data_IF_217300706706
#
_entry.id   IF_217300706706
#
_cell.length_a   1.000
_cell.length_b   1.000
_cell.length_c   1.000
_cell.angle_alpha   90.00
_cell.angle_beta   90.00
_cell.angle_gamma   90.00
#
_symmetry.space_group_name_H-M   'P 1'
#
loop_
_entity.id
_entity.type
_entity.pdbx_description
1 polymer ?
#
# COMPACT_ATOMS: atom_id res chain seq x y z
N UNK A 1 9.78 -6.59 -13.98
CA UNK A 1 8.49 -7.26 -13.44
C UNK A 1 7.27 -6.46 -13.23
N UNK A 2 5.76 -7.02 -14.08
CA UNK A 2 4.18 -6.37 -13.86
C UNK A 2 4.34 -5.94 -12.87
N UNK A 3 3.61 -5.06 -13.08
CA UNK A 3 2.70 -4.02 -11.85
C UNK A 3 2.02 -4.85 -11.40
N UNK A 4 2.23 -5.00 -9.92
CA UNK A 4 0.78 -5.26 -8.78
C UNK A 4 -0.41 -5.07 -9.39
N UNK A 5 -1.25 -6.28 -10.37
CA UNK A 5 -2.69 -5.33 -10.56
C UNK A 5 -3.75 -5.10 -9.65
N UNK A 6 -3.55 -5.98 -8.50
CA UNK A 6 -4.23 -6.18 -7.07
C UNK A 6 -3.13 -5.97 -5.85
N UNK A 7 -3.70 -5.44 -4.96
CA UNK A 7 -3.22 -5.24 -3.66
C UNK A 7 -3.59 -5.79 -2.34
N UNK A 8 -3.39 -6.04 -2.09
CA UNK A 8 -4.46 -6.31 -0.41
C UNK A 8 -3.28 -4.63 0.99
N UNK A 9 -4.05 -3.89 1.53
CA UNK A 9 -3.81 -3.36 2.37
C UNK A 9 -4.00 -3.46 3.72
N UNK A 10 -3.63 -3.82 4.91
CA UNK A 10 -3.79 -4.23 5.97
C UNK A 10 -3.64 -3.37 6.85
N UNK A 11 -4.52 -1.98 7.26
CA UNK A 11 -4.11 -1.50 8.44
C UNK A 11 -4.11 -1.86 9.60
N UNK A 12 -3.14 -1.88 10.39
CA UNK A 12 -2.78 -2.53 12.09
C UNK A 12 -2.75 -1.10 12.51
N UNK A 13 -3.59 -1.74 13.99
CA UNK A 13 -3.66 -0.65 14.95
C UNK A 13 -2.63 -1.88 16.16
N UNK A 14 -1.54 -1.38 16.75
CA UNK A 14 -0.67 -1.74 17.60
C UNK A 14 -1.22 -1.53 18.98
N UNK A 15 -1.31 -2.63 20.02
CA UNK A 15 -1.56 -2.14 21.39
C UNK A 15 -0.93 -1.43 22.18
N UNK A 16 -0.78 -0.78 22.95
CA UNK A 16 -0.23 0.03 23.93
C UNK A 16 0.88 -0.46 24.62
N UNK A 17 2.36 0.06 24.20
CA UNK A 17 3.13 -0.72 25.14
C UNK A 17 3.83 -2.24 24.02
N UNK A 18 3.45 -2.41 22.86
CA UNK A 18 3.81 -3.88 22.01
C UNK A 18 4.12 -3.12 20.69
N UNK A 19 4.15 -2.29 20.68
CA UNK A 19 5.48 -1.41 19.30
C UNK A 19 6.32 -2.28 19.18
N UNK A 20 7.29 -3.13 20.04
CA UNK A 20 8.60 -3.87 20.34
C UNK A 20 8.44 -5.28 19.23
N UNK A 21 7.30 -5.57 20.74
CA UNK A 21 6.52 -7.33 19.65
C UNK A 21 6.11 -7.00 18.39
N UNK A 22 5.66 -6.11 18.33
CA UNK A 22 5.01 -6.04 16.63
C UNK A 22 6.56 -5.88 15.69
N UNK A 23 7.20 -4.84 16.08
CA UNK A 23 8.23 -5.09 15.06
C UNK A 23 8.87 -5.83 14.90
N UNK A 24 9.90 -6.85 16.40
CA UNK A 24 10.20 -8.05 16.37
C UNK A 24 9.21 -9.07 15.18
N UNK A 25 8.37 -9.14 15.39
CA UNK A 25 7.25 -10.03 15.05
C UNK A 25 7.26 -10.01 13.41
N UNK A 26 6.99 -8.85 12.46
CA UNK A 26 7.47 -7.91 10.97
C UNK A 26 8.81 -8.56 10.67
N UNK A 27 10.02 -8.26 11.67
CA UNK A 27 11.59 -8.83 11.31
C UNK A 27 11.63 -10.50 11.53
N UNK A 28 10.57 -11.21 11.79
CA UNK A 28 10.59 -12.28 11.89
C UNK A 28 9.99 -12.86 10.42
N UNK A 29 8.94 -12.17 10.11
CA UNK A 29 8.05 -12.68 8.85
C UNK A 29 8.99 -12.09 7.68
N UNK A 30 9.85 -11.11 7.62
CA UNK A 30 10.71 -10.34 6.26
C UNK A 30 11.16 -12.20 5.54
N UNK A 31 11.73 -12.95 6.46
CA UNK A 31 12.57 -13.66 5.57
C UNK A 31 11.26 -14.70 4.99
N UNK A 32 10.29 -14.90 5.84
CA UNK A 32 8.93 -15.64 5.39
C UNK A 32 8.38 -15.29 4.06
N UNK A 33 8.16 -13.77 4.26
CA UNK A 33 7.67 -12.85 3.12
C UNK A 33 8.75 -13.04 1.69
N UNK A 34 9.81 -12.98 1.68
CA UNK A 34 11.03 -12.65 0.98
C UNK A 34 10.69 -14.46 0.08
N UNK A 35 10.66 -15.23 1.07
CA UNK A 35 10.27 -16.85 0.39
C UNK A 35 8.97 -16.89 -0.27
N UNK A 36 8.02 -16.28 0.33
CA UNK A 36 6.72 -16.10 -0.27
C UNK A 36 7.24 -15.68 -1.70
N UNK A 37 7.59 -14.57 -1.74
CA UNK A 37 7.74 -13.99 -3.33
C UNK A 37 8.37 -14.61 -4.10
N UNK A 38 9.79 -15.59 -3.42
CA UNK A 38 10.39 -16.37 -4.54
C UNK A 38 9.75 -17.69 -4.84
N UNK A 39 8.68 -17.90 -3.86
CA UNK A 39 7.77 -18.96 -4.37
C UNK A 39 6.12 -18.51 -5.41
N UNK A 40 6.53 -17.32 -5.70
CA UNK A 40 5.44 -16.71 -6.21
C UNK A 40 3.86 -16.63 -5.73
N UNK A 41 4.13 -16.59 -4.55
CA UNK A 41 2.77 -16.62 -3.73
C UNK A 41 2.38 -14.84 -3.65
N UNK A 42 2.87 -14.17 -3.65
CA UNK A 42 2.95 -12.85 -4.30
C UNK A 42 4.08 -12.10 -4.70
N UNK A 43 3.92 -10.67 -5.37
CA UNK A 43 5.30 -9.69 -5.86
C UNK A 43 5.62 -8.85 -4.86
N UNK A 44 5.19 -8.52 -4.30
CA UNK A 44 5.73 -7.35 -2.82
C UNK A 44 5.14 -7.21 -1.91
N UNK A 45 5.94 -7.30 -0.99
CA UNK A 45 5.23 -6.83 0.50
C UNK A 45 6.40 -5.84 0.98
N UNK A 46 5.51 -4.96 1.40
CA UNK A 46 5.82 -4.00 2.32
C UNK A 46 5.44 -3.21 3.94
N UNK A 47 6.35 -3.24 4.64
CA UNK A 47 5.34 -2.69 6.28
C UNK A 47 5.75 -1.14 6.46
N UNK A 48 4.78 0.06 6.53
CA UNK A 48 4.96 1.05 6.28
C UNK A 48 4.57 1.53 7.96
N UNK A 49 5.00 1.93 8.72
CA UNK A 49 4.92 3.25 9.85
C UNK A 49 4.33 4.33 9.67
N UNK A 50 3.05 4.68 10.10
CA UNK A 50 2.81 5.94 10.05
C UNK A 50 3.34 6.86 11.01
N UNK A 51 3.47 7.70 10.54
CA UNK A 51 4.76 8.45 10.47
C UNK A 51 3.86 10.22 10.74
N UNK A 52 3.24 10.36 9.90
CA UNK A 52 2.08 11.63 9.66
C UNK A 52 1.04 11.51 9.33
N UNK A 53 -0.32 11.89 10.27
CA UNK A 53 -1.53 11.97 9.24
C UNK A 53 -2.32 13.09 9.30
N UNK A 54 -2.93 13.28 8.52
CA UNK A 54 -4.61 14.71 8.41
C UNK A 54 -5.59 14.02 8.59
N UNK A 55 -5.85 12.23 9.21
CA UNK A 55 -7.01 11.95 9.54
C UNK A 55 -7.33 12.18 11.24
N UNK A 56 -7.95 13.07 11.60
CA UNK A 56 -8.72 13.15 12.87
C UNK A 56 -9.53 12.51 14.03
N UNK A 57 -9.97 11.14 13.08
CA UNK A 57 -10.38 10.40 13.15
C UNK A 57 -9.50 9.43 14.98
N UNK A 58 -9.86 8.82 15.91
CA UNK A 58 -9.75 7.72 17.15
C UNK A 58 -9.43 6.44 15.96
N UNK A 59 -8.41 6.12 16.44
CA UNK A 59 -8.50 4.63 15.91
C UNK A 59 -7.70 4.57 13.91
N UNK A 60 -6.40 5.47 14.21
CA UNK A 60 -5.83 5.46 12.67
C UNK A 60 -4.86 4.53 12.85
N UNK A 61 -4.76 3.78 11.89
CA UNK A 61 -3.56 2.93 11.95
C UNK A 61 -2.16 3.15 12.59
N UNK A 62 -1.43 2.55 12.99
CA UNK A 62 -0.05 2.72 13.60
C UNK A 62 0.77 2.41 12.24
N UNK A 63 0.45 1.12 11.65
CA UNK A 63 1.14 0.48 10.48
C UNK A 63 -0.05 0.23 9.38
N UNK A 64 1.09 0.19 8.24
CA UNK A 64 -0.05 -0.41 6.97
C UNK A 64 0.94 -1.43 6.39
N UNK A 65 0.66 -2.88 5.99
CA UNK A 65 0.98 -3.52 5.14
C UNK A 65 0.61 -3.80 4.14
N UNK A 66 1.40 -3.97 2.83
CA UNK A 66 1.05 -3.19 1.67
C UNK A 66 1.90 -4.59 0.60
N UNK A 67 0.57 -5.20 0.20
CA UNK A 67 1.16 -7.05 -0.16
C UNK A 67 0.75 -6.36 -2.13
N UNK A 68 1.20 -7.01 -3.14
CA UNK A 68 1.33 -6.76 -4.18
C UNK A 68 0.75 -7.84 -4.97
N UNK A 69 0.09 -8.15 -5.92
CA UNK A 69 0.13 -9.31 -6.96
C UNK A 69 -0.78 -9.00 -7.75
N UNK A 70 0.01 -9.95 -8.84
CA UNK A 70 -0.44 -9.77 -10.20
C UNK A 70 -1.86 -10.25 -11.03
N UNK A 71 -2.35 -10.62 -10.16
CA UNK A 71 -3.96 -11.35 -10.62
C UNK A 71 -4.75 -11.46 -9.42
N UNK A 72 -6.13 -11.27 -9.39
CA UNK A 72 -6.75 -11.53 -8.37
C UNK A 72 -7.11 -13.30 -8.23
N UNK A 73 -6.67 -14.12 -9.02
CA UNK A 73 -6.36 -15.40 -8.61
C UNK A 73 -5.11 -15.72 -7.70
N UNK A 74 -4.04 -14.86 -8.09
CA UNK A 74 -2.95 -15.00 -6.87
C UNK A 74 -2.95 -14.49 -5.56
N UNK A 75 -3.91 -13.12 -5.26
CA UNK A 75 -4.46 -12.90 -3.97
C UNK A 75 -5.34 -13.99 -3.39
N UNK A 76 -6.17 -14.36 -3.90
CA UNK A 76 -7.01 -15.34 -3.31
C UNK A 76 -6.42 -16.68 -2.94
N UNK A 77 -5.88 -17.24 -3.80
CA UNK A 77 -4.63 -18.32 -3.48
C UNK A 77 -4.25 -17.82 -2.61
N UNK A 78 -2.97 -17.00 -2.18
CA UNK A 78 -2.60 -16.24 -1.20
C UNK A 78 -3.50 -16.07 -0.05
N UNK A 79 -5.09 -15.52 -0.06
CA UNK A 79 -5.80 -15.24 0.96
C UNK A 79 -6.33 -16.80 1.48
N UNK A 80 -6.11 -17.94 0.63
CA UNK A 80 -7.01 -18.90 1.15
C UNK A 80 -5.81 -20.10 1.62
N UNK A 81 -4.51 -19.32 2.37
CA UNK A 81 -3.40 -20.01 1.91
C UNK A 81 -3.61 -21.17 3.26
N UNK A 82 -3.83 -21.92 3.86
CA UNK A 82 -4.00 -22.81 5.30
C UNK A 82 -3.00 -22.44 6.27
N UNK A 83 -3.58 -22.38 7.45
CA UNK A 83 -2.42 -22.51 8.51
C UNK A 83 -1.01 -23.51 8.81
N UNK A 84 -1.00 -24.36 8.46
CA UNK A 84 -0.70 -25.67 7.90
C UNK A 84 0.71 -25.77 6.85
N UNK A 85 0.34 -24.80 5.80
CA UNK A 85 1.35 -23.92 4.64
C UNK A 85 1.56 -23.07 5.31
N UNK A 86 1.53 -21.96 5.92
CA UNK A 86 1.55 -20.99 6.41
C UNK A 86 2.73 -21.22 7.54
N UNK A 87 2.72 -22.21 8.58
CA UNK A 87 3.57 -22.70 9.54
C UNK A 87 5.04 -23.29 8.37
N UNK A 88 4.90 -24.26 8.08
CA UNK A 88 5.51 -25.01 6.97
C UNK A 88 6.56 -23.73 5.80
N UNK A 89 6.12 -22.72 5.81
CA UNK A 89 6.65 -21.51 4.95
C UNK A 89 7.35 -20.63 6.03
N UNK A 90 6.85 -20.62 7.24
CA UNK A 90 7.88 -19.86 8.12
C UNK A 90 8.82 -21.16 8.64
N UNK A 91 9.02 -22.23 9.11
CA UNK A 91 9.82 -23.29 9.47
C UNK A 91 11.02 -22.99 7.61
N UNK A 92 10.40 -23.28 6.69
CA UNK A 92 11.20 -23.13 5.88
C UNK A 92 12.47 -22.28 5.82
N UNK A 93 12.06 -20.95 5.68
CA UNK A 93 12.19 -19.84 5.55
C UNK A 93 13.45 -19.39 6.67
N UNK A 94 12.92 -19.95 8.17
CA UNK A 94 14.22 -19.79 8.66
C UNK A 94 14.88 -21.13 9.42
N UNK A 95 14.78 -22.07 8.42
CA UNK A 95 15.60 -23.38 8.57
C UNK A 95 17.18 -22.72 8.76
N UNK A 96 17.99 -23.21 9.81
CA UNK A 96 19.10 -22.95 10.18
C UNK A 96 19.58 -22.38 10.92
N UNK A 97 18.75 -20.94 11.13
CA UNK A 97 19.05 -20.07 11.80
C UNK A 97 18.00 -19.84 13.47
N UNK A 98 16.90 -20.55 13.40
CA UNK A 98 16.27 -20.57 14.52
C UNK A 98 15.57 -22.56 15.05
N UNK A 99 15.09 -22.21 15.85
CA UNK A 99 14.54 -24.01 15.70
C UNK A 99 13.37 -24.17 15.49
N UNK A 100 12.50 -25.09 14.64
CA UNK A 100 11.44 -25.14 14.62
C UNK A 100 10.13 -25.11 15.48
N UNK A 101 10.38 -25.30 16.85
CA UNK A 101 9.81 -25.01 17.94
C UNK A 101 9.68 -23.74 18.41
N UNK A 102 10.92 -22.74 17.73
CA UNK A 102 10.63 -21.72 18.22
C UNK A 102 9.67 -20.68 17.16
N UNK A 103 10.18 -21.33 15.70
CA UNK A 103 9.11 -20.83 14.69
C UNK A 103 7.81 -20.75 15.10
N UNK A 104 7.52 -22.08 15.44
CA UNK A 104 6.16 -22.49 16.34
C UNK A 104 5.57 -21.38 17.18
N UNK A 105 6.06 -21.16 18.52
CA UNK A 105 5.78 -20.76 19.22
C UNK A 105 5.61 -18.61 18.99
N UNK A 106 6.12 -18.28 17.72
CA UNK A 106 5.81 -17.12 17.33
C UNK A 106 4.82 -17.00 16.66
N UNK A 107 4.80 -17.88 15.71
CA UNK A 107 3.35 -17.99 14.95
C UNK A 107 2.13 -18.61 15.80
N UNK A 108 1.82 -18.91 16.71
CA UNK A 108 0.85 -19.12 17.56
C UNK A 108 1.04 -17.92 18.34
N UNK A 109 1.03 -17.10 18.19
CA UNK A 109 0.88 -15.53 19.06
C UNK A 109 1.15 -14.48 18.31
N UNK A 110 0.92 -14.96 17.10
CA UNK A 110 0.75 -13.62 15.72
C UNK A 110 -0.55 -13.08 16.23
N UNK A 111 -0.78 -11.62 16.12
CA UNK A 111 -2.32 -11.05 16.60
C UNK A 111 -2.38 -10.83 17.74
N UNK A 112 -1.49 -11.28 19.49
CA UNK A 112 -1.16 -10.60 20.14
C UNK A 112 -1.48 -9.47 20.45
N UNK A 113 -0.15 -8.89 19.75
CA UNK A 113 0.64 -7.30 19.30
C UNK A 113 -0.31 -6.63 19.25
N UNK A 114 -1.35 -6.56 18.58
CA UNK A 114 -2.44 -5.37 17.87
C UNK A 114 -4.20 -5.64 18.34
N UNK A 115 -4.87 -4.29 18.35
CA UNK A 115 -6.10 -4.03 18.87
C UNK A 115 -6.47 -4.92 17.65
N UNK A 116 -6.74 -4.61 16.35
CA UNK A 116 -7.48 -4.61 15.27
C UNK A 116 -6.59 -5.06 14.19
N UNK A 117 -6.98 -5.48 13.12
CA UNK A 117 -6.32 -5.23 11.40
C UNK A 117 -7.63 -4.98 10.60
N UNK A 118 -7.52 -4.32 9.80
CA UNK A 118 -8.62 -3.96 8.85
C UNK A 118 -8.07 -3.87 7.03
N UNK A 119 -8.19 -5.11 6.56
CA UNK A 119 -7.85 -5.00 5.26
C UNK A 119 -9.03 -4.63 4.40
N UNK A 120 -7.87 -3.94 2.89
CA UNK A 120 -8.70 -3.58 1.94
C UNK A 120 -8.23 -3.79 0.52
N UNK A 121 -8.82 -4.50 -0.34
CA UNK A 121 -8.43 -5.08 -1.12
C UNK A 121 -8.96 -4.06 -2.46
N UNK A 122 -7.86 -4.15 -3.35
CA UNK A 122 -7.46 -2.83 -3.67
C UNK A 122 -7.45 -3.33 -5.43
N UNK A 123 -8.11 -3.48 -6.47
CA UNK A 123 -7.68 -3.02 -8.25
C UNK A 123 -7.40 -1.78 -8.87
N UNK A 124 -5.91 -2.18 -8.79
CA UNK A 124 -5.42 -0.91 -9.82
C UNK A 124 -6.51 -0.21 -11.24
N UNK A 125 -6.48 1.13 -10.70
CA UNK A 125 -7.13 1.55 -11.92
C UNK A 125 -6.46 2.30 -12.93
N UNK A 126 -5.14 3.05 -12.11
CA UNK A 126 -4.07 3.40 -13.49
C UNK A 126 -3.17 3.69 -12.45
N UNK A 127 -1.50 3.85 -12.88
CA UNK A 127 -0.10 4.35 -12.15
C UNK A 127 0.76 4.65 -13.22
N UNK A 128 1.21 5.79 -12.91
CA UNK A 128 2.80 5.58 -14.02
C UNK A 128 4.07 4.81 -13.78
N UNK A 129 4.65 4.82 -14.66
CA UNK A 129 5.81 3.94 -14.31
C UNK A 129 6.73 4.55 -13.66
N UNK A 130 7.32 3.17 -12.61
CA UNK A 130 7.99 3.13 -11.24
C UNK A 130 9.47 3.73 -11.82
N UNK A 131 10.01 5.16 -11.13
CA UNK A 131 11.74 5.47 -11.16
C UNK A 131 11.98 5.42 -10.25
N UNK A 132 13.12 5.30 -9.96
CA UNK A 132 14.02 5.91 -8.85
C UNK A 132 14.29 4.67 -8.24
N UNK A 133 15.14 3.77 -8.71
CA UNK A 133 15.26 2.21 -8.13
C UNK A 133 14.23 1.46 -6.98
N UNK A 134 14.79 0.55 -6.49
CA UNK A 134 13.65 -0.25 -5.45
C UNK A 134 13.68 0.83 -4.33
N UNK A 135 12.73 0.62 -3.22
CA UNK A 135 11.99 1.07 -1.96
C UNK A 135 13.51 1.11 -1.04
N UNK A 136 14.13 1.54 -0.30
CA UNK A 136 15.01 1.32 0.55
C UNK A 136 13.97 2.10 1.85
N UNK A 137 14.75 1.24 3.56
CA UNK A 137 14.63 1.62 4.74
C UNK A 137 14.52 3.64 4.86
N UNK A 138 13.30 4.36 5.12
CA UNK A 138 13.36 5.57 5.18
C UNK A 138 12.56 5.77 3.98
N UNK A 139 12.52 5.81 3.16
CA UNK A 139 11.85 6.29 2.14
C UNK A 139 10.29 6.47 2.65
N UNK A 140 9.56 7.90 1.93
CA UNK A 140 8.46 8.12 2.28
C UNK A 140 7.80 8.01 1.40
N UNK A 141 6.16 7.75 1.64
CA UNK A 141 4.69 7.10 1.07
C UNK A 141 4.02 7.79 1.60
N UNK A 142 3.19 8.58 0.65
CA UNK A 142 1.78 8.92 0.89
C UNK A 142 0.71 7.80 0.39
N UNK A 143 0.04 7.74 1.15
CA UNK A 143 -1.54 7.40 0.95
C UNK A 143 -2.46 8.07 1.34
N UNK A 144 -3.33 7.87 0.08
CA UNK A 144 -4.19 9.36 0.12
C UNK A 144 -5.94 8.23 0.28
N UNK A 145 -6.91 8.33 0.99
CA UNK A 145 -8.42 7.96 0.67
C UNK A 145 -9.00 8.85 -0.19
N UNK A 146 -9.98 8.26 -0.73
CA UNK A 146 -11.08 9.32 -1.50
C UNK A 146 -12.15 8.88 -1.60
N UNK A 147 -13.26 9.48 -1.62
CA UNK A 147 -14.65 9.00 -2.51
C UNK A 147 -14.40 9.51 -3.89
N UNK A 148 -14.71 8.77 -4.80
CA UNK A 148 -14.87 9.29 -5.76
C UNK A 148 -16.39 9.92 -5.92
N UNK A 149 -17.07 11.15 -6.74
CA UNK A 149 -17.99 11.73 -6.25
C UNK A 149 -18.44 11.92 -7.76
N UNK A 150 -18.30 10.97 -8.68
CA UNK A 150 -18.90 10.95 -9.88
C UNK A 150 -18.39 9.56 -10.72
N UNK A 151 -19.19 9.37 -12.12
CA UNK A 151 -18.57 8.24 -12.67
C UNK A 151 -17.93 8.46 -13.37
N UNK A 152 -17.12 9.41 -13.75
CA UNK A 152 -15.84 9.95 -14.55
C UNK A 152 -14.81 10.26 -13.83
N UNK A 153 -14.56 10.36 -12.23
CA UNK A 153 -13.28 10.21 -11.72
C UNK A 153 -12.56 9.40 -12.12
N UNK A 154 -12.50 8.32 -12.16
CA UNK A 154 -11.00 7.30 -12.35
C UNK A 154 -10.57 7.80 -14.23
N UNK A 155 -11.06 8.16 -15.11
CA UNK A 155 -11.11 8.85 -16.68
C UNK A 155 -10.43 9.51 -16.20
N UNK A 156 -10.99 10.79 -15.15
CA UNK A 156 -10.42 12.42 -15.04
C UNK A 156 -8.81 12.17 -14.86
N UNK A 157 -8.82 11.13 -13.01
CA UNK A 157 -7.66 10.79 -13.46
C UNK A 157 -6.60 10.21 -13.77
N UNK A 158 -6.48 9.56 -14.71
CA UNK A 158 -6.21 8.71 -15.88
C UNK A 158 -5.86 9.43 -16.94
N UNK A 159 -6.77 10.47 -17.38
CA UNK A 159 -6.23 11.15 -18.53
C UNK A 159 -6.15 12.80 -18.59
N UNK A 160 -6.41 13.27 -17.32
CA UNK A 160 -5.81 14.55 -16.82
C UNK A 160 -4.67 14.72 -15.88
N UNK A 161 -4.82 13.99 -14.31
CA UNK A 161 -3.82 14.02 -13.26
C UNK A 161 -2.49 13.22 -13.85
N UNK A 162 -2.91 12.04 -14.27
CA UNK A 162 -1.71 11.04 -14.61
C UNK A 162 -0.39 12.15 -15.50
N UNK A 163 -1.06 12.63 -16.64
CA UNK A 163 0.31 12.97 -17.06
C UNK A 163 0.68 14.11 -16.86
N UNK A 164 0.23 15.22 -16.20
CA UNK A 164 0.80 15.86 -14.82
C UNK A 164 1.61 15.36 -13.96
N UNK A 165 1.59 14.60 -13.23
CA UNK A 165 2.39 13.87 -12.53
C UNK A 165 3.37 13.06 -12.99
N UNK A 166 3.24 12.10 -14.75
CA UNK A 166 4.24 11.71 -15.39
C UNK A 166 5.10 13.23 -15.76
N UNK A 167 5.05 14.04 -16.23
CA UNK A 167 5.78 15.12 -15.63
C UNK A 167 6.68 16.17 -14.69
N UNK A 168 6.05 15.50 -13.37
CA UNK A 168 6.81 15.99 -12.57
C UNK A 168 8.12 14.56 -12.41
N UNK A 169 7.49 13.09 -12.86
CA UNK A 169 8.21 12.30 -12.55
C UNK A 169 9.53 12.13 -13.96
N UNK A 170 9.14 12.98 -14.87
CA UNK A 170 10.32 13.18 -15.73
C UNK A 170 11.40 14.01 -15.88
N UNK A 171 10.11 15.16 -14.66
CA UNK A 171 11.46 16.23 -14.30
C UNK A 171 12.34 15.84 -12.86
N UNK A 172 12.15 14.93 -12.38
CA UNK A 172 12.40 14.39 -10.87
C UNK A 172 12.15 14.85 -9.83
N UNK A 173 11.12 15.48 -9.83
CA UNK A 173 10.11 15.86 -8.54
C UNK A 173 9.57 14.86 -7.96
N UNK A 174 9.38 13.53 -8.70
CA UNK A 174 8.49 12.86 -7.95
C UNK A 174 8.97 11.08 -8.73
N UNK A 175 8.52 10.13 -7.65
CA UNK A 175 8.70 9.07 -8.65
C UNK A 175 8.05 8.05 -9.17
N UNK A 176 6.61 7.71 -8.40
CA UNK A 176 5.56 7.04 -8.50
C UNK A 176 4.23 7.87 -7.86
N UNK A 177 3.48 7.20 -8.64
CA UNK A 177 2.12 7.28 -8.35
C UNK A 177 1.02 6.41 -8.56
N UNK A 178 0.13 5.71 -7.80
CA UNK A 178 -0.94 5.08 -8.07
C UNK A 178 -2.24 4.80 -7.84
N UNK A 179 -3.44 5.37 -8.73
CA UNK A 179 -4.73 5.21 -7.97
C UNK A 179 -5.03 3.60 -8.41
N UNK A 180 -5.95 3.22 -7.09
CA UNK A 180 -6.73 1.88 -6.99
C UNK A 180 -7.82 2.01 -6.39
N UNK A 181 -8.90 1.23 -7.16
CA UNK A 181 -10.29 1.41 -6.61
C UNK A 181 -10.38 -0.12 -5.78
N UNK A 182 -11.18 0.08 -4.46
CA UNK A 182 -11.75 -0.45 -3.01
C UNK A 182 -12.62 -0.98 -3.78
N UNK A 183 -12.93 -2.77 -4.39
CA UNK A 183 -13.57 -3.85 -4.20
C UNK A 183 -13.95 -4.86 -3.26
N UNK A 184 -13.64 -4.89 -2.27
CA UNK A 184 -13.33 -5.41 -1.49
C UNK A 184 -12.85 -5.12 0.24
N UNK A 185 -13.45 -5.30 1.46
CA UNK A 185 -12.48 -5.09 2.78
C UNK A 185 -13.30 -6.08 3.56
N UNK A 186 -12.93 -6.16 4.67
CA UNK A 186 -13.12 -6.64 6.33
C UNK A 186 -14.27 -5.54 7.05
N UNK A 187 -14.71 -6.43 7.40
CA UNK A 187 -16.31 -5.61 8.05
C UNK A 187 -15.96 -3.96 8.99
N UNK A 188 -14.93 -4.73 9.56
CA UNK A 188 -14.48 -3.64 10.78
C UNK A 188 -13.10 -2.60 9.84
N UNK A 189 -13.35 -2.40 8.31
CA UNK A 189 -12.66 -1.64 7.46
C UNK A 189 -13.53 -0.32 7.50
N UNK A 190 -13.28 1.21 7.30
CA UNK A 190 -13.74 2.09 7.15
C UNK A 190 -14.21 2.00 5.77
N UNK A 191 -15.91 2.27 5.86
CA UNK A 191 -16.35 2.17 4.19
C UNK A 191 -16.56 3.05 3.70
N UNK A 192 -16.38 4.71 4.04
CA UNK A 192 -16.55 5.72 3.83
C UNK A 192 -15.39 6.38 2.62
N UNK A 193 -14.77 5.54 2.37
CA UNK A 193 -13.80 5.58 0.81
C UNK A 193 -14.13 5.19 0.07
N UNK A 194 -13.90 5.07 -1.66
CA UNK A 194 -13.81 3.96 -2.16
C UNK A 194 -12.71 3.46 -3.22
N UNK A 195 -11.24 4.99 -3.27
CA UNK A 195 -10.24 4.45 -3.44
C UNK A 195 -9.30 5.35 -2.84
N UNK A 196 -7.73 4.38 -3.37
CA UNK A 196 -6.65 5.02 -2.64
C UNK A 196 -5.47 5.41 -3.96
N UNK A 197 -4.92 6.26 -2.89
CA UNK A 197 -3.63 6.92 -4.17
C UNK A 197 -3.02 6.71 -2.76
N UNK A 198 -1.56 6.41 -4.04
CA UNK A 198 -0.28 5.75 -3.21
C UNK A 198 0.74 6.61 -4.13
N UNK A 199 1.90 7.56 -3.45
CA UNK A 199 2.91 8.27 -4.14
C UNK A 199 3.78 8.58 -3.32
N UNK A 200 5.26 8.37 -3.76
CA UNK A 200 6.36 8.28 -3.42
C UNK A 200 6.94 9.57 -4.45
N UNK A 201 7.26 10.50 -3.69
CA UNK A 201 7.94 11.57 -3.68
C UNK A 201 9.54 11.49 -3.93
N UNK A 202 10.60 12.99 -3.95
CA UNK A 202 11.62 13.05 -4.08
C UNK A 202 12.07 13.95 -3.13
N UNK A 203 12.86 12.94 -2.07
CA UNK A 203 13.12 13.84 -0.28
C UNK A 203 13.71 15.06 -1.64
N UNK A 204 13.24 16.27 -0.85
CA UNK A 204 13.42 17.72 -0.86
C UNK A 204 13.06 18.46 -2.23
N UNK A 205 12.20 17.57 -2.92
CA UNK A 205 11.25 18.53 -3.60
C UNK A 205 10.18 18.60 -3.30
N UNK A 206 9.87 19.67 -4.29
CA UNK A 206 7.97 19.91 -4.08
C UNK A 206 6.61 19.00 -4.50
N UNK A 207 7.25 18.17 -5.19
CA UNK A 207 6.54 16.53 -5.62
C UNK A 207 5.42 17.75 -6.97
N UNK A 208 4.39 17.16 -7.33
CA UNK A 208 3.41 17.42 -8.69
C UNK A 208 2.92 18.52 -8.32
N UNK A 209 2.88 19.30 -7.46
CA UNK A 209 1.52 20.46 -6.88
C UNK A 209 1.83 21.21 -8.00
N UNK A 210 2.60 22.00 -8.04
CA UNK A 210 3.47 23.02 -9.04
C UNK A 210 2.57 22.80 -10.33
N UNK A 211 2.95 21.63 -11.05
CA UNK A 211 2.55 21.14 -12.53
C UNK A 211 0.88 21.35 -12.47
N UNK A 212 -0.08 20.87 -11.66
CA UNK A 212 -2.02 21.09 -11.32
C UNK A 212 -1.73 22.86 -11.30
N UNK A 213 -0.79 23.70 -10.66
CA UNK A 213 -1.01 25.06 -10.54
C UNK A 213 -1.24 25.93 -11.99
N UNK A 214 0.28 24.81 -12.90
CA UNK A 214 0.96 25.70 -14.10
C UNK A 214 -0.68 25.38 -14.86
N UNK A 215 -0.92 23.94 -15.09
CA UNK A 215 -2.10 23.38 -15.73
C UNK A 215 -3.14 24.48 -15.71
N UNK A 216 -3.80 24.68 -14.47
CA UNK A 216 -4.82 25.39 -13.68
C UNK A 216 -4.62 26.61 -14.41
N UNK A 217 -3.38 27.43 -14.47
CA UNK A 217 -3.18 29.23 -14.82
C UNK A 217 -3.43 28.94 -16.21
N UNK A 218 -3.64 27.51 -17.79
CA UNK A 218 -4.06 27.64 -18.62
C UNK A 218 -5.69 27.76 -19.05
N UNK A 219 -5.77 28.77 -20.37
CA UNK A 219 -7.47 28.37 -20.21
C UNK A 219 -7.87 27.18 -20.39
N UNK A 220 -7.69 26.00 -20.91
CA UNK A 220 -7.79 24.65 -21.26
C UNK A 220 -8.24 24.37 -19.21
N UNK A 221 -6.87 23.99 -18.84
CA UNK A 221 -7.20 23.49 -17.55
C UNK A 221 -8.04 24.15 -16.50
N UNK A 222 -8.01 25.93 -16.85
CA UNK A 222 -9.01 26.90 -15.64
C UNK A 222 -10.67 26.32 -15.94
N UNK A 223 -10.84 25.69 -17.18
CA UNK A 223 -12.07 25.26 -17.02
C UNK A 223 -12.42 23.63 -17.50
N UNK A 224 -11.93 23.02 -16.96
CA UNK A 224 -11.52 21.40 -16.81
C UNK A 224 -11.75 21.27 -14.98
N UNK A 225 -10.81 22.71 -14.36
CA UNK A 225 -11.02 22.37 -13.13
C UNK A 225 -12.23 23.36 -12.22
N UNK A 226 -12.59 24.29 -13.21
CA UNK A 226 -14.10 24.76 -12.89
C UNK A 226 -15.22 24.09 -12.66
N UNK A 227 -15.08 22.96 -13.70
CA UNK A 227 -15.99 22.07 -14.16
C UNK A 227 -16.34 20.82 -13.18
N UNK A 228 -14.93 20.58 -12.48
CA UNK A 228 -14.80 19.74 -11.54
C UNK A 228 -15.31 20.12 -9.92
N UNK A 229 -15.64 21.40 -9.74
CA UNK A 229 -15.72 22.01 -8.58
C UNK A 229 -17.75 22.55 -8.07
N UNK A 230 -18.12 22.54 -9.18
CA UNK A 230 -19.46 21.99 -9.93
C UNK A 230 -19.98 21.17 -9.63
#
# INVERSE_FOLDING_TARGET
TSAAQYTLVSAVDVKDGMEDQYLALEAFFGPVHDLAIEKGMLNFQGVFKVVQTSDERENVADYFIISGFSSKEQLDAYLSTSAETNMSLAIEAHKGKISSRRVQNIMNKVGEESNQRRNYHLEMVDSTIWSGGDLEVGDMMSMNSTIAQSDDFETWESEVAKPLIEKAIINGDHRWWRLSKIYERTENAYDGITHMFFNIGVPGQGGFGKYFEEYRSTFKGGKIMEGLQA
#
